data_IF_429008599952
#
_entry.id   IF_429008599952
#
_cell.length_a   1.000
_cell.length_b   1.000
_cell.length_c   1.000
_cell.angle_alpha   90.00
_cell.angle_beta   90.00
_cell.angle_gamma   90.00
#
_symmetry.space_group_name_H-M   'P 1'
#
loop_
_entity.id
_entity.type
_entity.pdbx_description
1 polymer ?
#
# COMPACT_ATOMS: atom_id res chain seq x y z
N UNK A 1 23.55 -13.89 -21.10
CA UNK A 1 22.79 -14.02 -22.59
C UNK A 1 23.54 -13.07 -23.62
N UNK A 2 23.52 -13.68 -24.82
CA UNK A 2 23.89 -12.98 -26.28
C UNK A 2 23.07 -11.47 -25.87
N UNK A 3 23.54 -10.55 -26.26
CA UNK A 3 22.92 -9.04 -26.86
C UNK A 3 21.87 -9.52 -28.17
N UNK A 4 20.23 -8.91 -27.97
CA UNK A 4 19.62 -9.07 -29.05
C UNK A 4 20.48 -8.18 -30.25
N UNK A 5 19.71 -7.99 -31.16
CA UNK A 5 20.28 -7.07 -32.33
C UNK A 5 20.36 -5.71 -31.86
N UNK A 6 20.72 -5.20 -32.42
CA UNK A 6 21.63 -3.10 -32.05
C UNK A 6 19.97 -2.85 -32.25
N UNK A 7 19.05 -2.82 -32.93
CA UNK A 7 17.75 -2.12 -33.16
C UNK A 7 16.79 -3.13 -31.84
N UNK A 8 17.06 -3.77 -31.88
CA UNK A 8 16.25 -4.76 -30.96
C UNK A 8 16.49 -3.65 -29.38
N UNK A 9 17.71 -3.66 -29.24
CA UNK A 9 18.77 -3.43 -28.25
C UNK A 9 17.99 -1.65 -27.99
N UNK A 10 18.02 -1.17 -28.92
CA UNK A 10 17.97 0.49 -29.10
C UNK A 10 16.29 0.55 -28.74
N UNK A 11 15.40 0.22 -29.60
CA UNK A 11 13.62 0.25 -29.87
C UNK A 11 13.42 -0.11 -28.16
N UNK A 12 13.90 -1.16 -28.04
CA UNK A 12 13.33 -1.98 -26.22
C UNK A 12 13.79 -1.03 -25.25
N UNK A 13 15.56 -0.21 -25.41
CA UNK A 13 15.11 0.80 -24.23
C UNK A 13 14.43 1.99 -24.25
N UNK A 14 14.23 2.25 -25.64
CA UNK A 14 13.37 3.51 -25.58
C UNK A 14 11.97 3.20 -25.19
N UNK A 15 11.43 2.13 -25.81
CA UNK A 15 10.16 1.37 -24.76
C UNK A 15 10.49 1.66 -23.79
N UNK A 16 11.35 0.80 -22.85
CA UNK A 16 11.27 0.64 -21.54
C UNK A 16 11.65 2.39 -20.91
N UNK A 17 12.12 2.77 -21.48
CA UNK A 17 12.64 4.51 -21.00
C UNK A 17 11.27 5.42 -20.96
N UNK A 18 10.81 4.98 -21.95
CA UNK A 18 8.98 5.63 -21.83
C UNK A 18 8.31 4.92 -20.77
N UNK A 19 8.18 3.81 -20.21
CA UNK A 19 7.85 3.10 -19.12
C UNK A 19 8.25 3.86 -17.87
N UNK A 20 9.21 3.57 -18.01
CA UNK A 20 10.19 4.26 -16.68
C UNK A 20 10.05 5.72 -16.20
N UNK A 21 9.92 6.67 -17.37
CA UNK A 21 9.27 8.30 -17.22
C UNK A 21 8.04 7.70 -16.99
N UNK A 22 6.92 7.41 -17.39
CA UNK A 22 5.67 7.56 -17.14
C UNK A 22 5.50 6.78 -15.75
N UNK A 23 5.99 5.56 -15.25
CA UNK A 23 5.69 4.80 -13.86
C UNK A 23 6.30 5.77 -13.11
N UNK A 24 7.85 6.62 -12.93
CA UNK A 24 8.03 7.40 -11.86
C UNK A 24 7.27 8.43 -11.62
N UNK A 25 7.31 9.17 -12.80
CA UNK A 25 6.62 10.52 -12.90
C UNK A 25 5.15 10.86 -13.48
N UNK A 26 4.17 10.51 -12.14
CA UNK A 26 2.91 10.34 -12.72
C UNK A 26 2.18 11.57 -13.71
N UNK A 27 2.92 12.68 -13.40
CA UNK A 27 2.42 13.84 -14.64
C UNK A 27 3.37 14.49 -14.97
N UNK A 28 3.78 13.95 -16.13
CA UNK A 28 4.87 14.51 -16.79
C UNK A 28 4.26 15.64 -18.28
N UNK A 29 5.00 16.86 -18.32
CA UNK A 29 4.28 18.15 -18.43
C UNK A 29 3.16 17.98 -19.83
N UNK A 30 4.15 17.22 -20.54
CA UNK A 30 3.67 17.18 -21.78
C UNK A 30 3.51 16.09 -22.16
N UNK A 31 2.60 15.02 -21.53
CA UNK A 31 1.75 13.92 -21.52
C UNK A 31 1.68 13.47 -20.37
N UNK A 32 0.25 13.70 -19.72
CA UNK A 32 -0.60 13.53 -18.54
C UNK A 32 -1.51 12.44 -18.60
N UNK A 33 -1.02 11.45 -19.19
CA UNK A 33 -1.73 10.27 -19.67
C UNK A 33 -1.71 8.94 -18.20
N UNK A 34 -0.72 9.96 -16.98
CA UNK A 34 -0.47 8.14 -15.69
C UNK A 34 0.04 7.81 -16.26
N UNK A 35 0.28 7.16 -14.97
CA UNK A 35 1.34 5.00 -14.35
C UNK A 35 1.31 4.52 -15.63
N UNK A 36 -0.53 3.81 -15.51
CA UNK A 36 -0.99 2.82 -15.96
C UNK A 36 -1.16 3.00 -17.52
N UNK A 37 -1.27 4.10 -18.18
CA UNK A 37 -1.19 4.61 -19.60
C UNK A 37 0.10 4.45 -20.59
N UNK A 38 1.06 5.11 -19.50
CA UNK A 38 2.30 5.02 -19.87
C UNK A 38 2.84 3.23 -19.77
N UNK A 39 2.59 2.66 -19.24
CA UNK A 39 2.98 0.74 -18.87
C UNK A 39 2.54 0.07 -19.85
N UNK A 40 0.87 0.33 -20.53
CA UNK A 40 0.30 0.15 -22.21
C UNK A 40 0.95 0.98 -22.73
N UNK A 41 1.33 2.16 -22.66
CA UNK A 41 2.23 2.64 -24.33
C UNK A 41 3.44 1.84 -24.54
N UNK A 42 4.23 1.32 -23.76
CA UNK A 42 5.25 0.91 -23.46
C UNK A 42 5.08 -0.54 -23.96
N UNK A 43 3.96 -1.24 -23.49
CA UNK A 43 3.79 -2.42 -24.05
C UNK A 43 3.44 -2.87 -25.45
N UNK A 44 2.75 -1.50 -25.82
CA UNK A 44 2.62 -1.85 -27.41
C UNK A 44 3.65 -1.42 -28.07
N UNK A 45 4.38 -0.72 -27.70
CA UNK A 45 5.72 -0.10 -28.47
C UNK A 45 6.58 -1.12 -28.33
N UNK A 46 6.77 -2.14 -27.41
CA UNK A 46 7.27 -2.83 -27.38
C UNK A 46 7.09 -4.33 -28.45
N UNK A 47 5.61 -4.69 -29.01
CA UNK A 47 5.32 -5.20 -29.90
C UNK A 47 5.46 -4.75 -31.27
N UNK A 48 4.96 -3.20 -31.06
CA UNK A 48 5.26 -2.70 -32.73
C UNK A 48 6.79 -2.40 -33.29
N UNK A 49 7.69 -2.25 -32.35
CA UNK A 49 9.32 -1.93 -32.33
C UNK A 49 9.53 -4.08 -32.54
N UNK A 50 8.78 -4.80 -32.42
CA UNK A 50 9.40 -6.52 -32.58
C UNK A 50 10.39 -6.86 -31.64
N UNK A 51 9.77 -6.18 -30.56
CA UNK A 51 11.04 -6.79 -29.77
C UNK A 51 10.28 -8.20 -29.00
N UNK A 52 9.69 -7.84 -28.88
CA UNK A 52 8.17 -9.31 -28.38
C UNK A 52 7.57 -9.32 -29.31
N UNK A 53 7.04 -10.88 -29.49
CA UNK A 53 6.10 -11.11 -30.28
C UNK A 53 4.64 -10.69 -29.54
N UNK A 54 3.33 -10.81 -30.33
CA UNK A 54 2.41 -10.63 -29.73
C UNK A 54 1.83 -11.80 -28.70
N UNK A 55 2.25 -12.90 -29.09
CA UNK A 55 1.86 -13.99 -28.42
C UNK A 55 2.78 -14.34 -27.13
N UNK A 56 4.03 -13.84 -27.55
CA UNK A 56 5.15 -13.99 -26.53
C UNK A 56 4.38 -12.67 -25.52
N UNK A 57 4.19 -11.99 -25.82
CA UNK A 57 3.51 -10.74 -25.18
C UNK A 57 2.47 -10.77 -23.81
N UNK A 58 1.51 -11.47 -24.71
CA UNK A 58 0.37 -12.20 -24.37
C UNK A 58 0.34 -13.51 -23.09
N UNK A 59 1.65 -14.45 -23.42
CA UNK A 59 2.08 -15.47 -22.49
C UNK A 59 3.32 -14.41 -21.76
N UNK A 60 3.72 -13.13 -21.44
CA UNK A 60 4.22 -12.43 -20.51
C UNK A 60 3.59 -12.22 -19.43
N UNK A 61 2.05 -12.16 -19.56
CA UNK A 61 1.01 -11.82 -18.61
C UNK A 61 0.49 -12.66 -17.93
N UNK A 62 1.34 -12.38 -16.41
CA UNK A 62 1.07 -13.69 -15.05
C UNK A 62 -0.62 -13.27 -14.44
N UNK A 63 -1.14 -14.00 -15.37
CA UNK A 63 -2.86 -14.31 -14.54
C UNK A 63 -3.25 -15.05 -12.93
N UNK A 64 -2.30 -15.34 -12.61
CA UNK A 64 -2.68 -16.09 -11.82
C UNK A 64 -1.98 -14.85 -10.42
N UNK A 65 -1.27 -13.78 -10.62
CA UNK A 65 -0.77 -12.27 -9.83
C UNK A 65 -2.06 -11.42 -10.12
N UNK A 66 -2.61 -11.66 -11.39
CA UNK A 66 -3.53 -10.16 -11.94
C UNK A 66 -5.06 -10.78 -10.93
N UNK A 67 -5.32 -12.05 -10.76
CA UNK A 67 -5.95 -12.95 -10.20
C UNK A 67 -5.86 -12.27 -8.62
N UNK A 68 -5.00 -12.69 -8.05
CA UNK A 68 -4.51 -12.27 -6.87
C UNK A 68 -4.51 -11.13 -6.10
N UNK A 69 -4.12 -9.92 -7.07
CA UNK A 69 -4.01 -8.74 -6.97
C UNK A 69 -5.35 -8.37 -6.52
N UNK A 70 -6.28 -8.74 -7.96
CA UNK A 70 -8.23 -8.68 -7.83
C UNK A 70 -9.04 -9.11 -6.51
N UNK A 71 -8.40 -9.63 -6.34
CA UNK A 71 -9.17 -10.72 -5.09
C UNK A 71 -8.93 -10.35 -3.73
N UNK A 72 -7.31 -9.71 -3.40
CA UNK A 72 -7.29 -9.31 -2.25
C UNK A 72 -7.97 -7.64 -2.00
N UNK A 73 -8.00 -7.42 -3.31
CA UNK A 73 -8.54 -5.89 -3.69
C UNK A 73 -10.05 -6.00 -2.87
N UNK A 74 -10.78 -6.75 -4.04
CA UNK A 74 -12.47 -7.44 -3.61
C UNK A 74 -12.45 -7.33 -2.00
N UNK A 75 -11.56 -8.17 -1.34
CA UNK A 75 -11.55 -8.65 0.11
C UNK A 75 -11.17 -7.24 0.76
N UNK A 76 -10.53 -6.48 0.37
CA UNK A 76 -10.29 -5.40 0.81
C UNK A 76 -11.53 -4.32 0.87
N UNK A 77 -11.95 -4.94 -0.14
CA UNK A 77 -13.26 -3.27 -0.29
C UNK A 77 -14.54 -3.86 0.59
N UNK A 78 -14.66 -5.33 0.54
CA UNK A 78 -15.58 -6.01 1.91
C UNK A 78 -15.08 -5.69 3.28
N UNK A 79 -13.57 -5.76 3.59
CA UNK A 79 -13.92 -5.75 4.80
C UNK A 79 -13.88 -4.15 5.51
N UNK A 80 -13.27 -3.03 4.68
CA UNK A 80 -13.78 -1.62 4.35
C UNK A 80 -15.28 -1.21 4.69
N UNK A 81 -16.33 -2.19 3.49
CA UNK A 81 -17.67 -1.91 4.30
C UNK A 81 -17.84 -2.54 5.48
N UNK A 82 -17.18 -3.79 6.08
CA UNK A 82 -17.72 -3.84 7.15
C UNK A 82 -16.85 -3.54 8.06
N UNK A 83 -16.42 -2.20 7.93
CA UNK A 83 -15.78 -1.29 9.28
C UNK A 83 -14.76 -1.47 9.64
N UNK A 84 -13.70 -2.57 9.30
CA UNK A 84 -12.61 -2.98 9.88
C UNK A 84 -11.71 -1.93 10.20
N UNK A 85 -11.46 -0.57 8.79
CA UNK A 85 -10.13 0.51 9.36
C UNK A 85 -11.40 1.41 10.55
N UNK A 86 -12.80 1.14 10.63
CA UNK A 86 -13.18 2.07 11.84
C UNK A 86 -13.05 1.68 13.23
N UNK A 87 -13.06 0.18 13.59
CA UNK A 87 -12.19 -0.53 14.63
C UNK A 87 -10.88 -0.16 14.71
N UNK A 88 -9.66 0.07 13.77
CA UNK A 88 -8.92 0.05 13.83
C UNK A 88 -8.29 1.68 14.24
N UNK A 89 -9.04 2.48 14.01
CA UNK A 89 -9.09 4.04 14.12
C UNK A 89 -9.56 3.89 15.73
N UNK A 90 -10.87 2.98 16.07
CA UNK A 90 -11.17 3.29 17.11
C UNK A 90 -9.93 2.88 18.41
N UNK A 91 -8.93 1.43 17.88
CA UNK A 91 -7.96 1.00 18.46
C UNK A 91 -6.97 2.20 18.77
N UNK A 92 -6.70 2.89 17.52
CA UNK A 92 -5.35 3.92 17.75
C UNK A 92 -5.86 4.85 18.62
N UNK A 93 -7.12 5.50 18.88
CA UNK A 93 -7.76 6.39 19.79
C UNK A 93 -7.83 5.66 21.26
N UNK A 94 -7.79 4.71 21.55
CA UNK A 94 -8.35 3.65 23.26
C UNK A 94 -7.17 3.57 23.95
N UNK A 95 -7.36 4.32 24.67
CA UNK A 95 -6.63 4.68 25.93
C UNK A 95 -4.93 5.42 25.20
N UNK A 96 -5.54 6.18 24.57
CA UNK A 96 -4.09 6.84 24.47
C UNK A 96 -3.62 7.73 25.12
N UNK A 97 -2.40 7.81 25.58
CA UNK A 97 -1.75 8.48 26.67
C UNK A 97 -1.50 9.81 26.45
N UNK A 98 -1.16 10.22 25.11
CA UNK A 98 -0.62 11.17 24.77
C UNK A 98 0.41 11.33 23.46
N UNK A 99 0.63 12.28 22.59
CA UNK A 99 1.49 12.77 21.39
C UNK A 99 2.07 11.40 21.30
N UNK A 100 3.22 10.81 22.14
CA UNK A 100 4.07 9.55 22.14
C UNK A 100 3.77 8.79 21.89
N UNK A 101 2.61 8.08 22.58
CA UNK A 101 1.91 6.88 23.32
C UNK A 101 1.19 6.74 21.35
N UNK A 102 0.16 8.03 21.11
CA UNK A 102 -0.34 8.07 19.62
C UNK A 102 0.69 7.29 18.29
N UNK A 103 2.02 7.75 18.94
CA UNK A 103 3.15 7.80 17.43
C UNK A 103 3.70 6.63 17.39
N UNK A 104 3.90 5.46 18.64
CA UNK A 104 3.87 4.38 18.90
C UNK A 104 2.80 3.43 17.90
N UNK A 105 1.69 3.97 18.86
CA UNK A 105 0.04 2.92 17.97
C UNK A 105 -0.07 3.20 16.83
N UNK A 106 0.37 4.57 16.07
CA UNK A 106 0.28 5.01 14.55
C UNK A 106 1.11 3.71 13.78
N UNK A 107 2.49 3.89 14.76
CA UNK A 107 3.74 2.77 13.66
C UNK A 107 2.83 1.38 13.90
N UNK A 108 2.64 0.59 15.05
CA UNK A 108 2.22 -1.02 15.54
C UNK A 108 1.18 -0.81 14.50
N UNK A 109 0.04 -0.30 14.61
CA UNK A 109 -1.52 -0.86 13.66
C UNK A 109 -0.83 -0.55 12.27
N UNK A 110 -0.31 0.48 12.14
CA UNK A 110 -0.24 0.74 10.64
C UNK A 110 0.63 -0.55 9.98
N UNK A 111 1.56 -0.73 11.11
CA UNK A 111 2.54 -2.23 10.49
C UNK A 111 1.65 -3.34 10.60
N UNK A 112 0.80 -3.24 11.36
CA UNK A 112 -0.18 -4.69 11.25
C UNK A 112 -1.12 -4.40 10.50
N UNK A 113 -1.97 -3.88 10.06
CA UNK A 113 -2.96 -3.31 8.87
C UNK A 113 -2.56 -3.67 7.29
N UNK A 114 -1.03 -3.02 7.06
CA UNK A 114 -0.31 -3.17 6.01
C UNK A 114 0.08 -4.31 5.53
N UNK A 115 0.54 -5.26 6.66
CA UNK A 115 0.83 -6.78 6.39
C UNK A 115 -0.02 -7.95 5.98
N UNK A 116 -1.60 -7.44 6.79
CA UNK A 116 -2.66 -7.64 6.65
C UNK A 116 -3.68 -7.49 5.07
N UNK A 117 -3.26 -6.47 4.86
CA UNK A 117 -4.11 -5.36 4.14
C UNK A 117 -2.91 -5.31 2.80
N UNK A 118 -3.51 -4.82 1.34
CA UNK A 118 -2.77 -4.36 1.15
C UNK A 118 -2.35 -2.78 1.11
N UNK A 119 -1.01 -2.36 1.36
CA UNK A 119 -0.24 -1.01 1.60
C UNK A 119 -1.17 0.25 1.59
N UNK A 120 -1.77 -0.04 0.28
CA UNK A 120 -2.39 1.48 -0.41
C UNK A 120 -3.70 1.79 0.04
N UNK A 121 -4.36 1.16 0.38
CA UNK A 121 -5.75 0.30 1.12
C UNK A 121 -5.49 0.90 2.67
N UNK A 122 -4.34 0.67 3.31
CA UNK A 122 -4.15 1.06 4.81
C UNK A 122 -3.88 2.52 4.77
N UNK A 123 -3.06 2.83 4.15
CA UNK A 123 -2.25 4.34 3.79
C UNK A 123 -3.78 5.49 3.72
N UNK A 124 -4.51 4.86 2.67
CA UNK A 124 -5.45 5.84 2.18
C UNK A 124 -6.44 6.23 3.54
N UNK A 125 -6.64 4.72 4.23
CA UNK A 125 -7.96 4.90 5.18
C UNK A 125 -7.29 5.50 6.74
N UNK A 126 -5.54 5.06 6.98
CA UNK A 126 -5.48 5.26 8.25
C UNK A 126 -4.77 6.68 8.64
N UNK A 127 -4.55 7.14 7.24
CA UNK A 127 -4.14 8.76 7.05
C UNK A 127 -5.17 9.73 7.36
N UNK A 128 -6.42 9.60 6.95
CA UNK A 128 -7.60 10.90 7.40
C UNK A 128 -8.01 10.24 9.07
N UNK A 129 -7.98 9.39 9.27
CA UNK A 129 -8.04 9.09 10.70
C UNK A 129 -7.22 9.38 12.06
N UNK A 130 -5.92 9.26 11.42
CA UNK A 130 -4.94 9.50 12.26
C UNK A 130 -4.57 11.10 11.82
N UNK A 131 -4.67 12.23 11.31
CA UNK A 131 -5.35 13.58 10.82
C UNK A 131 -6.16 14.06 12.16
N UNK A 132 -7.37 13.28 11.81
CA UNK A 132 -8.52 13.97 12.91
C UNK A 132 -7.74 13.59 14.28
N UNK A 133 -7.03 12.39 14.41
CA UNK A 133 -6.81 12.11 15.97
C UNK A 133 -5.61 13.31 16.23
N UNK A 134 -4.81 13.53 15.15
CA UNK A 134 -3.80 14.27 16.02
C UNK A 134 -4.26 15.97 15.99
N UNK A 135 -5.44 16.58 15.05
CA UNK A 135 -6.45 17.68 15.49
C UNK A 135 -7.20 17.76 16.62
N UNK A 136 -7.92 16.51 16.82
CA UNK A 136 -8.31 16.63 18.26
C UNK A 136 -7.72 16.53 19.53
N UNK A 137 -6.22 16.51 19.67
CA UNK A 137 -4.82 16.63 20.16
C UNK A 137 -4.47 17.91 20.37
N UNK A 138 -4.57 18.61 19.07
CA UNK A 138 -3.53 19.75 18.74
C UNK A 138 -2.02 19.05 18.63
N UNK A 139 -2.14 17.84 18.33
CA UNK A 139 -0.70 17.59 17.73
C UNK A 139 -0.45 18.17 16.14
N UNK A 140 1.02 18.00 15.86
CA UNK A 140 1.59 18.24 14.75
C UNK A 140 1.50 16.73 13.88
N UNK A 141 0.61 17.14 12.37
CA UNK A 141 0.63 16.23 11.50
C UNK A 141 1.78 15.31 10.95
N UNK A 142 3.23 16.00 11.00
CA UNK A 142 4.25 15.22 10.10
C UNK A 142 4.89 14.25 10.45
N UNK A 143 4.85 13.97 12.18
CA UNK A 143 5.54 13.35 12.72
C UNK A 143 4.32 11.68 12.15
N UNK A 144 3.49 11.75 12.31
CA UNK A 144 2.39 10.68 12.02
C UNK A 144 2.01 10.25 11.26
N UNK A 145 2.41 11.34 9.85
CA UNK A 145 2.36 10.92 7.95
C UNK A 145 3.48 10.45 8.01
N UNK A 146 4.84 10.69 8.19
CA UNK A 146 6.04 9.24 8.19
C UNK A 146 5.58 8.49 8.92
N UNK A 147 5.44 8.24 10.56
CA UNK A 147 5.01 7.19 10.85
C UNK A 147 4.27 6.11 10.05
N UNK A 148 3.09 6.81 9.74
CA UNK A 148 2.35 5.90 9.12
C UNK A 148 2.52 5.55 7.70
N UNK A 149 3.29 6.46 6.89
CA UNK A 149 4.28 6.06 5.48
C UNK A 149 5.46 5.35 5.84
N UNK A 150 6.40 5.19 6.78
CA UNK A 150 7.16 4.33 7.05
C UNK A 150 7.15 3.01 7.63
N UNK A 151 5.96 2.78 8.64
CA UNK A 151 5.81 1.89 8.93
C UNK A 151 4.76 0.93 8.31
N UNK A 152 3.74 1.60 7.15
CA UNK A 152 3.51 0.78 6.05
C UNK A 152 4.13 0.31 5.33
N UNK A 153 5.41 0.86 4.41
CA UNK A 153 5.87 -0.24 3.70
C UNK A 153 6.85 -1.19 4.75
N UNK A 154 7.60 -0.72 6.33
CA UNK A 154 8.38 -2.05 6.85
C UNK A 154 7.45 -2.92 6.91
N UNK A 155 5.82 -2.72 7.57
CA UNK A 155 4.62 -3.79 8.11
C UNK A 155 4.43 -4.84 6.49
N UNK A 156 4.16 -4.32 5.65
CA UNK A 156 4.10 -4.86 4.46
C UNK A 156 5.14 -5.72 3.57
N UNK A 157 6.46 -5.42 4.32
CA UNK A 157 7.52 -6.59 4.03
C UNK A 157 6.93 -8.06 4.17
N UNK A 158 6.27 -8.44 5.45
CA UNK A 158 6.62 -9.26 6.23
C UNK A 158 5.24 -10.11 5.65
N UNK A 159 4.19 -9.96 4.38
CA UNK A 159 3.66 -11.00 3.98
C UNK A 159 3.84 -10.90 2.39
N UNK A 160 3.67 -11.38 1.63
CA UNK A 160 3.13 -11.58 0.18
C UNK A 160 2.29 -10.34 -0.12
N UNK A 161 1.36 -10.79 0.84
CA UNK A 161 -0.32 -9.59 0.18
C UNK A 161 -0.22 -8.42 0.61
N UNK A 162 0.97 -8.23 1.71
CA UNK A 162 1.15 -6.34 1.62
C UNK A 162 1.14 -5.66 0.80
N UNK A 163 1.87 -6.20 -0.58
CA UNK A 163 2.33 -4.58 -1.38
C UNK A 163 2.17 -6.04 -2.98
N UNK A 164 1.89 -5.63 -3.99
CA UNK A 164 2.23 -6.21 -5.20
C UNK A 164 3.68 -6.74 -4.94
N UNK A 165 4.53 -6.25 -4.83
CA UNK A 165 6.12 -6.62 -5.56
C UNK A 165 6.48 -7.84 -4.77
N UNK A 166 6.08 -8.07 -3.21
CA UNK A 166 5.80 -9.21 -2.74
C UNK A 166 5.34 -10.18 -2.71
N UNK A 167 3.96 -10.17 -3.58
CA UNK A 167 3.32 -11.07 -4.70
C UNK A 167 3.72 -11.67 -5.69
N UNK A 168 4.39 -10.76 -6.66
CA UNK A 168 5.23 -10.85 -7.81
C UNK A 168 6.30 -12.38 -7.17
N UNK A 169 7.47 -11.64 -5.98
CA UNK A 169 8.51 -12.27 -5.16
C UNK A 169 7.91 -13.82 -4.83
N UNK A 170 6.81 -13.85 -4.09
CA UNK A 170 6.65 -14.77 -3.72
C UNK A 170 5.59 -16.35 -4.53
N UNK A 171 5.24 -15.45 -5.73
CA UNK A 171 4.68 -16.27 -6.77
C UNK A 171 5.91 -16.83 -7.57
N UNK A 172 7.09 -16.34 -8.34
CA UNK A 172 8.43 -16.51 -8.58
C UNK A 172 9.03 -17.41 -8.03
N UNK A 173 9.24 -17.26 -7.08
CA UNK A 173 10.00 -17.90 -6.07
C UNK A 173 9.60 -19.12 -5.73
N UNK A 174 8.71 -19.47 -5.65
CA UNK A 174 7.48 -20.38 -5.17
C UNK A 174 7.45 -21.00 -3.45
N UNK A 175 7.30 -19.78 -2.94
CA UNK A 175 8.12 -19.58 -1.46
C UNK A 175 6.82 -19.81 -0.76
N UNK A 176 6.05 -20.50 0.05
CA UNK A 176 5.14 -20.57 0.63
C UNK A 176 4.67 -19.68 1.72
N UNK A 177 3.40 -19.13 2.35
CA UNK A 177 3.14 -18.00 3.02
C UNK A 177 3.85 -17.89 4.20
N UNK A 178 4.13 -18.89 4.86
CA UNK A 178 4.56 -19.13 6.14
C UNK A 178 6.34 -19.21 6.25
N UNK A 179 6.72 -19.54 5.14
CA UNK A 179 8.09 -19.52 5.27
C UNK A 179 8.42 -18.15 4.49
N UNK A 180 7.92 -17.42 3.98
CA UNK A 180 7.74 -16.16 3.40
C UNK A 180 7.77 -14.97 5.04
N UNK A 181 6.87 -15.40 5.68
CA UNK A 181 6.36 -14.83 6.96
C UNK A 181 7.54 -14.72 7.90
N UNK A 182 8.11 -16.00 8.21
CA UNK A 182 9.23 -16.44 9.24
C UNK A 182 10.12 -15.67 9.04
N UNK A 183 10.56 -15.97 7.38
CA UNK A 183 11.76 -15.32 7.07
C UNK A 183 12.04 -14.17 7.37
N UNK A 184 10.91 -13.44 6.99
CA UNK A 184 10.80 -11.80 6.94
C UNK A 184 11.06 -10.89 8.59
N UNK A 185 10.00 -12.04 9.45
CA UNK A 185 9.49 -11.61 10.04
C UNK A 185 10.76 -10.83 11.77
N UNK A 186 11.37 -11.33 11.79
CA UNK A 186 12.54 -10.97 12.48
C UNK A 186 12.75 -9.69 11.88
N UNK A 187 13.09 -9.49 10.76
CA UNK A 187 13.76 -7.95 10.07
C UNK A 187 12.43 -7.24 10.09
N UNK A 188 11.39 -7.57 9.74
CA UNK A 188 10.49 -6.53 10.33
C UNK A 188 10.31 -6.21 11.62
N UNK A 189 10.23 -7.12 12.76
CA UNK A 189 10.02 -6.45 14.09
C UNK A 189 11.60 -5.55 14.57
N UNK A 190 12.51 -6.09 14.04
CA UNK A 190 13.78 -5.43 14.15
C UNK A 190 13.59 -3.75 13.90
N UNK A 191 13.59 -3.99 12.80
CA UNK A 191 13.38 -2.61 11.58
C UNK A 191 11.92 -1.71 12.39
N UNK A 192 10.33 -1.78 12.81
CA UNK A 192 9.87 -1.45 13.37
C UNK A 192 10.33 -0.71 14.69
N UNK A 193 11.00 -1.58 15.37
CA UNK A 193 11.67 -1.06 16.90
C UNK A 193 12.50 0.07 16.41
N UNK A 194 13.33 0.07 15.02
CA UNK A 194 14.32 1.12 14.58
C UNK A 194 13.14 2.35 14.32
N UNK A 195 12.88 1.67 13.40
CA UNK A 195 11.94 3.09 13.13
C UNK A 195 11.26 3.95 14.21
N UNK A 196 10.55 2.94 14.75
CA UNK A 196 9.55 3.72 16.36
C UNK A 196 11.00 4.88 16.97
N UNK A 197 11.90 3.89 17.40
CA UNK A 197 12.58 4.86 18.18
C UNK A 197 13.15 6.35 17.22
N UNK A 198 13.62 6.45 16.13
CA UNK A 198 14.19 7.04 15.35
C UNK A 198 13.08 9.20 15.22
N UNK A 199 11.77 7.93 15.20
CA UNK A 199 10.75 9.01 15.14
C UNK A 199 10.70 9.21 16.22
N UNK A 200 10.81 9.02 17.71
CA UNK A 200 10.23 9.33 18.53
C UNK A 200 11.49 9.49 19.59
N UNK A 201 12.69 9.79 18.68
CA UNK A 201 13.89 10.56 19.17
C UNK A 201 14.08 11.85 18.20
N UNK A 202 13.17 11.99 16.94
CA UNK A 202 13.42 13.04 16.53
C UNK A 202 12.38 13.95 16.61
N UNK A 203 11.20 14.10 17.03
CA UNK A 203 10.03 14.50 17.67
C UNK A 203 9.53 14.55 19.13
N UNK A 204 11.19 13.82 19.51
CA UNK A 204 10.38 13.61 21.03
C UNK A 204 9.84 15.35 21.94
N UNK A 205 10.51 16.34 21.56
CA UNK A 205 9.66 17.46 21.98
C UNK A 205 8.73 17.78 21.60
N UNK A 206 8.78 17.86 20.27
CA UNK A 206 7.23 18.17 19.43
C UNK A 206 6.02 17.37 20.02
N UNK A 207 6.06 16.36 20.37
CA UNK A 207 4.81 15.16 20.84
C UNK A 207 4.70 15.35 22.87
N UNK A 208 5.28 16.35 23.02
CA UNK A 208 5.49 15.96 24.34
C UNK A 208 4.89 17.69 25.07
N UNK A 209 4.64 18.62 24.04
CA UNK A 209 3.84 20.64 24.30
C UNK A 209 2.27 20.10 24.76
N UNK A 210 1.69 19.09 24.33
CA UNK A 210 0.42 19.15 24.23
C UNK A 210 -0.25 19.58 26.02
N UNK A 211 0.35 19.92 26.96
CA UNK A 211 -0.09 19.99 28.10
C UNK A 211 0.13 21.37 29.17
N UNK A 212 1.07 22.65 28.36
CA UNK A 212 1.21 23.02 29.34
C UNK A 212 1.19 24.81 28.46
N UNK A 213 0.75 24.97 26.86
CA UNK A 213 0.17 25.88 26.69
C UNK A 213 -1.09 26.11 26.07
N UNK A 214 -1.93 25.25 27.00
CA UNK A 214 -3.47 25.50 26.87
C UNK A 214 -4.36 26.60 28.11
N UNK A 215 -2.96 26.30 29.43
CA UNK A 215 -3.49 27.00 30.22
C UNK A 215 -3.10 28.37 30.20
N UNK A 216 -2.09 28.97 29.95
CA UNK A 216 -1.77 30.28 29.49
C UNK A 216 -2.35 30.45 28.09
N UNK A 217 -2.60 30.27 27.40
CA UNK A 217 -3.08 31.07 26.11
C UNK A 217 -4.63 31.47 26.13
N UNK A 218 -5.48 30.69 26.80
CA UNK A 218 -6.48 31.10 27.44
C UNK A 218 -7.21 32.03 28.56
N UNK A 219 -6.19 32.59 29.24
CA UNK A 219 -6.03 33.40 30.15
C UNK A 219 -5.55 34.71 29.56
N UNK A 220 -4.90 34.69 28.10
CA UNK A 220 -4.91 36.16 27.57
C UNK A 220 -6.02 36.55 26.76
N UNK A 221 -6.73 35.68 26.12
CA UNK A 221 -7.99 36.07 25.00
C UNK A 221 -9.01 36.60 26.10
N UNK A 222 -9.26 35.91 27.13
CA UNK A 222 -11.13 36.07 27.59
C UNK A 222 -10.69 37.83 28.20
N UNK A 223 -9.11 37.78 28.29
CA UNK A 223 -9.39 39.87 28.86
C UNK A 223 -9.25 40.90 28.27
N UNK A 224 -9.79 40.49 26.56
CA UNK A 224 -9.48 41.70 25.60
C UNK A 224 -11.13 41.95 25.05
N UNK A 225 -11.77 40.78 25.00
CA UNK A 225 -13.27 40.70 25.02
C UNK A 225 -14.20 41.72 25.44
N UNK A 226 -14.15 42.37 26.80
CA UNK A 226 -14.81 42.74 27.64
C UNK A 226 -15.07 44.22 27.74
N UNK A 227 -14.84 44.87 26.32
CA UNK A 227 -15.02 46.65 26.48
C UNK A 227 -15.21 46.56 24.99
N UNK A 228 -16.86 46.52 24.40
CA UNK A 228 -17.46 47.41 23.60
C UNK A 228 -18.93 47.16 24.05
N UNK A 229 -19.66 48.46 24.42
CA UNK A 229 -21.22 48.25 24.39
C UNK A 229 -21.83 48.40 23.33
N UNK A 230 -23.50 47.66 22.98
CA UNK A 230 -24.31 47.64 23.28
C UNK A 230 -25.47 48.43 22.51
N UNK A 231 -26.33 48.18 22.56
CA UNK A 231 -27.74 49.35 22.30
C UNK A 231 -28.59 48.53 21.23
N UNK A 232 -30.01 48.14 21.54
CA UNK A 232 -31.38 48.31 21.46
C UNK A 232 -32.18 46.97 20.85
N UNK A 233 -33.09 46.82 21.14
CA UNK A 233 -34.45 46.13 21.25
C UNK A 233 -35.44 46.54 19.99
N UNK A 234 -36.31 45.15 19.84
CA UNK A 234 -37.58 45.56 19.43
C UNK A 234 -38.35 46.00 18.30
N UNK A 235 -39.69 46.03 17.98
CA UNK A 235 -40.40 44.19 18.01
C UNK A 235 -41.57 44.14 16.95
N UNK A 236 -42.18 42.74 16.99
CA UNK A 236 -43.66 42.31 16.41
C UNK A 236 -43.81 42.11 15.01
N UNK A 237 -44.04 40.84 14.39
CA UNK A 237 -45.52 40.23 14.30
C UNK A 237 -45.68 39.11 13.91
N UNK A 238 -46.82 38.43 14.42
CA UNK A 238 -47.59 36.97 14.12
C UNK A 238 -48.28 36.96 12.58
N UNK A 239 -48.33 35.82 12.26
CA UNK A 239 -49.54 35.33 11.23
C UNK A 239 -49.51 34.34 10.91
N UNK A 240 -50.67 33.57 11.48
CA UNK A 240 -51.27 32.30 11.37
C UNK A 240 -51.88 32.19 10.10
N UNK A 241 -51.51 31.34 9.10
CA UNK A 241 -52.65 30.85 8.59
C UNK A 241 -52.85 28.80 8.02
N UNK A 242 -53.86 28.47 8.74
CA UNK A 242 -54.30 26.62 8.13
C UNK A 242 -54.41 26.82 6.75
N UNK A 243 -53.99 25.80 6.33
CA UNK A 243 -55.40 24.41 6.13
C UNK A 243 -54.96 23.51 5.29
N UNK A 244 -55.75 22.52 5.56
CA UNK A 244 -55.61 20.84 4.93
C UNK A 244 -55.51 21.34 3.41
N UNK A 245 -54.99 20.02 2.81
CA UNK A 245 -55.68 18.72 1.89
C UNK A 245 -54.98 17.75 1.43
N UNK A 246 -55.36 16.48 1.57
CA UNK A 246 -54.79 15.61 0.96
C UNK A 246 -55.86 15.30 0.04
N UNK A 247 -55.41 14.35 -1.57
CA UNK A 247 -55.83 13.44 -1.72
C UNK A 247 -54.79 11.85 -2.06
N UNK A 248 -55.36 11.30 -1.73
CA UNK A 248 -54.67 9.57 -1.92
C UNK A 248 -54.99 9.14 -3.69
N UNK A 249 -53.87 8.50 -4.21
CA UNK A 249 -54.45 7.90 -4.89
C UNK A 249 -52.98 7.05 -5.37
N UNK A 250 -53.57 5.56 -4.85
CA UNK A 250 -53.01 3.90 -5.50
C UNK A 250 -51.81 3.80 -5.18
N UNK A 251 -51.18 2.66 -4.80
CA UNK A 251 -50.40 1.71 -4.49
C UNK A 251 -50.84 0.83 -4.93
N UNK A 252 -50.54 0.19 -6.16
CA UNK A 252 -50.72 -0.98 -7.04
C UNK A 252 -49.78 -2.10 -6.21
N UNK A 253 -50.69 -2.92 -4.87
CA UNK A 253 -49.99 -4.29 -4.70
C UNK A 253 -49.80 -5.69 -5.84
N UNK A 254 -48.59 -5.63 -6.11
CA UNK A 254 -48.44 -6.42 -7.42
C UNK A 254 -48.02 -7.79 -5.92
N UNK A 255 -48.57 -8.34 -5.84
CA UNK A 255 -48.23 -9.65 -5.10
C UNK A 255 -47.27 -10.54 -5.07
N UNK A 256 -45.93 -11.08 -5.63
CA UNK A 256 -45.19 -11.48 -5.10
C UNK A 256 -45.21 -12.42 -4.11
N UNK A 257 -45.71 -13.93 -4.47
CA UNK A 257 -45.79 -15.02 -3.20
C UNK A 257 -44.49 -14.76 -2.83
N UNK A 258 -43.72 -14.89 -1.99
CA UNK A 258 -43.02 -15.42 -0.88
C UNK A 258 -42.57 -14.92 0.33
N UNK A 259 -43.39 -14.84 1.55
CA UNK A 259 -43.29 -13.72 2.79
C UNK A 259 -42.27 -14.17 3.52
N UNK A 260 -41.40 -15.44 3.52
CA UNK A 260 -40.57 -15.56 4.95
C UNK A 260 -39.23 -15.51 4.15
N UNK A 261 -39.37 -15.28 3.40
CA UNK A 261 -37.55 -15.51 2.53
C UNK A 261 -37.06 -13.76 2.90
N UNK A 262 -38.04 -12.55 2.60
CA UNK A 262 -37.74 -11.39 2.15
C UNK A 262 -38.00 -10.46 3.59
N UNK A 263 -37.44 -11.23 4.68
CA UNK A 263 -37.78 -10.49 6.67
C UNK A 263 -36.62 -11.09 7.07
N UNK A 264 -35.51 -11.31 6.28
CA UNK A 264 -34.49 -10.54 7.34
C UNK A 264 -34.32 -8.44 7.39
N UNK A 265 -34.62 -8.56 8.16
CA UNK A 265 -34.74 -7.26 8.27
C UNK A 265 -32.84 -6.54 7.69
N UNK A 266 -33.35 -5.72 6.89
CA UNK A 266 -31.91 -4.96 5.92
C UNK A 266 -29.94 -4.83 6.58
N UNK A 267 -31.02 -4.56 8.61
CA UNK A 267 -29.59 -4.67 9.30
C UNK A 267 -29.46 -5.71 9.59
N UNK A 268 -30.46 -7.16 10.03
CA UNK A 268 -29.67 -8.50 9.92
C UNK A 268 -28.72 -9.15 9.13
N UNK A 269 -29.14 -8.48 7.60
CA UNK A 269 -28.58 -9.05 6.56
C UNK A 269 -27.15 -7.99 6.57
N UNK A 270 -26.95 -6.70 6.61
CA UNK A 270 -26.21 -5.93 6.69
C UNK A 270 -24.58 -6.59 7.83
N UNK A 271 -25.49 -7.18 9.44
CA UNK A 271 -24.46 -7.65 10.27
C UNK A 271 -24.23 -8.95 9.65
N UNK A 272 -24.62 -9.90 9.21
CA UNK A 272 -24.46 -11.23 8.36
C UNK A 272 -23.31 -10.60 7.54
N UNK A 273 -23.60 -10.34 6.83
CA UNK A 273 -22.43 -9.60 5.51
C UNK A 273 -21.17 -9.16 6.18
N UNK A 274 -21.64 -8.58 7.47
CA UNK A 274 -19.95 -8.27 7.86
C UNK A 274 -19.05 -9.48 8.68
N UNK A 275 -20.25 -10.04 9.48
CA UNK A 275 -19.82 -11.18 10.16
C UNK A 275 -19.24 -12.33 8.86
N UNK A 276 -19.96 -12.32 7.35
CA UNK A 276 -19.21 -13.62 6.74
C UNK A 276 -17.68 -12.85 6.29
N UNK A 277 -17.66 -11.87 6.10
CA UNK A 277 -16.64 -11.13 5.58
C UNK A 277 -15.70 -11.02 6.56
N UNK A 278 -15.17 -11.21 6.95
CA UNK A 278 -14.19 -10.96 8.84
C UNK A 278 -14.33 -12.68 8.84
N UNK A 279 -14.86 -14.03 8.71
CA UNK A 279 -15.26 -15.19 8.93
C UNK A 279 -14.41 -15.50 7.82
N UNK A 280 -14.42 -15.36 6.49
CA UNK A 280 -14.18 -15.89 5.28
C UNK A 280 -12.81 -15.34 4.95
N UNK A 281 -12.38 -14.35 5.42
CA UNK A 281 -11.13 -13.64 5.61
C UNK A 281 -10.30 -14.37 6.07
N UNK A 282 -10.30 -14.38 7.62
CA UNK A 282 -9.54 -15.06 8.19
C UNK A 282 -9.47 -16.29 7.99
N UNK A 283 -10.66 -17.48 7.62
CA UNK A 283 -10.34 -18.46 6.66
C UNK A 283 -9.39 -18.30 5.72
N UNK A 284 -9.25 -17.50 4.56
CA UNK A 284 -7.89 -17.22 3.59
C UNK A 284 -6.88 -17.08 4.23
N UNK A 285 -6.85 -16.28 5.20
CA UNK A 285 -5.51 -15.94 6.21
C UNK A 285 -5.35 -17.53 6.43
N UNK A 286 -5.64 -18.59 7.34
CA UNK A 286 -5.66 -19.65 7.88
C UNK A 286 -5.18 -20.58 6.29
N UNK A 287 -5.84 -20.55 5.65
CA UNK A 287 -5.46 -21.49 4.02
C UNK A 287 -3.89 -20.97 3.60
N UNK A 288 -3.71 -19.65 3.63
CA UNK A 288 -2.44 -19.04 3.48
C UNK A 288 -1.68 -20.20 4.62
N UNK A 289 -1.63 -19.62 5.70
CA UNK A 289 -0.82 -20.37 6.69
C UNK A 289 -0.80 -22.00 6.71
N UNK A 290 -1.37 -22.34 5.61
CA UNK A 290 -1.53 -24.32 5.65
C UNK A 290 -0.60 -24.23 4.32
N UNK A 291 -0.46 -23.28 3.70
CA UNK A 291 0.32 -23.32 2.46
C UNK A 291 -0.05 -23.88 1.45
N UNK A 292 -1.43 -23.45 0.97
CA UNK A 292 -2.34 -23.06 0.20
C UNK A 292 -2.32 -22.13 -0.74
N UNK A 293 -2.43 -22.72 -2.55
CA UNK A 293 -2.43 -21.34 -3.69
C UNK A 293 -2.93 -20.30 -2.90
N UNK A 294 -2.04 -19.35 -3.03
CA UNK A 294 -2.33 -18.51 -2.85
C UNK A 294 -2.84 -17.32 -3.42
N UNK A 295 -2.88 -17.63 -4.81
CA UNK A 295 -4.15 -17.33 -5.94
C UNK A 295 -5.26 -17.96 -6.01
N UNK A 296 -5.61 -19.15 -5.96
CA UNK A 296 -7.07 -19.60 -5.93
C UNK A 296 -7.38 -19.32 -3.99
N UNK A 297 -6.71 -19.39 -3.20
CA UNK A 297 -7.64 -19.36 -1.95
C UNK A 297 -8.04 -18.11 -1.86
N UNK A 298 -7.17 -16.90 -2.46
CA UNK A 298 -7.52 -15.44 -2.74
C UNK A 298 -9.09 -15.28 -3.75
N UNK A 299 -8.82 -15.94 -5.12
CA UNK A 299 -10.20 -16.05 -5.60
C UNK A 299 -10.97 -16.64 -5.39
N UNK A 300 -11.46 -17.36 -4.61
CA UNK A 300 -12.18 -18.47 -4.11
C UNK A 300 -13.03 -17.51 -2.71
N UNK A 301 -12.08 -16.84 -1.87
CA UNK A 301 -12.54 -15.88 -0.74
C UNK A 301 -13.18 -14.82 -1.33
N UNK A 302 -12.48 -14.42 -2.81
CA UNK A 302 -13.39 -12.62 -3.25
C UNK A 302 -14.64 -13.37 -3.93
N UNK A 303 -14.60 -14.49 -4.55
CA UNK A 303 -16.30 -14.93 -5.64
C UNK A 303 -17.17 -14.97 -4.24
N UNK A 304 -16.32 -15.90 -3.02
CA UNK A 304 -17.74 -16.46 -2.16
C UNK A 304 -18.08 -15.02 -1.57
N UNK A 305 -17.52 -13.90 -0.93
CA UNK A 305 -17.97 -12.67 -0.74
C UNK A 305 -18.96 -12.15 -1.80
N UNK A 306 -18.40 -12.11 -3.14
CA UNK A 306 -19.81 -11.53 -4.07
C UNK A 306 -20.55 -11.70 -4.28
N UNK A 307 -20.61 -13.63 -4.04
CA UNK A 307 -21.64 -14.19 -4.44
C UNK A 307 -22.54 -14.10 -2.93
N UNK A 308 -22.05 -13.98 -1.93
CA UNK A 308 -23.02 -14.04 -0.89
C UNK A 308 -23.31 -12.69 -0.78
N UNK A 309 -23.31 -12.07 -1.43
CA UNK A 309 -23.73 -10.55 -1.17
C UNK A 309 -24.60 -10.17 -2.30
N UNK A 310 -24.89 -10.98 -3.05
CA UNK A 310 -26.09 -11.60 -3.98
C UNK A 310 -26.64 -9.94 -5.24
N UNK A 311 -26.69 -9.23 -4.41
CA UNK A 311 -27.54 -8.13 -4.77
C UNK A 311 -27.18 -6.84 -4.83
N UNK A 312 -25.66 -6.02 -4.26
CA UNK A 312 -24.99 -5.48 -4.44
C UNK A 312 -23.47 -5.59 -4.52
N UNK A 313 -22.58 -6.20 -5.11
CA UNK A 313 -21.00 -6.37 -5.35
C UNK A 313 -20.84 -5.23 -5.49
N UNK A 314 -21.43 -4.02 -6.27
CA UNK A 314 -21.13 -3.02 -7.11
C UNK A 314 -20.26 -2.14 -6.09
N UNK A 315 -20.79 -1.42 -5.21
CA UNK A 315 -19.78 -0.17 -3.94
C UNK A 315 -18.76 -1.14 -3.72
N UNK A 316 -18.28 -2.52 -3.22
CA UNK A 316 -17.15 -3.04 -3.47
C UNK A 316 -16.42 -3.63 -4.73
N UNK A 317 -16.66 -3.87 -5.61
CA UNK A 317 -16.46 -3.41 -6.86
C UNK A 317 -15.65 -2.49 -6.73
N UNK A 318 -16.10 -1.33 -6.78
CA UNK A 318 -15.94 0.60 -7.14
C UNK A 318 -14.41 0.89 -6.51
N UNK A 319 -13.98 -0.23 -5.63
CA UNK A 319 -12.49 0.18 -4.73
C UNK A 319 -11.77 -0.74 -5.16
N UNK A 320 -12.05 -1.64 -6.52
CA UNK A 320 -11.15 -2.27 -7.13
C UNK A 320 -10.09 -1.56 -7.78
N UNK A 321 -8.86 -1.44 -7.78
CA UNK A 321 -8.04 -0.63 -8.34
C UNK A 321 -7.98 -1.65 -10.01
N UNK A 322 -8.88 -1.24 -10.95
CA UNK A 322 -8.85 -1.53 -12.72
C UNK A 322 -7.08 -1.33 -12.90
N UNK A 323 -7.31 0.30 -13.05
CA UNK A 323 -5.90 0.49 -13.44
C UNK A 323 -4.93 0.13 -12.92
N UNK A 324 -4.86 -0.20 -11.70
CA UNK A 324 -3.75 -1.03 -11.08
C UNK A 324 -3.31 -2.72 -11.89
N UNK A 325 -4.20 -3.28 -12.36
CA UNK A 325 -4.41 -4.18 -12.83
C UNK A 325 -4.25 -4.14 -14.34
N UNK A 326 -4.19 -2.96 -14.96
CA UNK A 326 -4.28 -2.74 -16.08
C UNK A 326 -2.23 -2.37 -16.55
N UNK A 327 -1.92 -1.45 -15.34
CA UNK A 327 -0.91 -1.18 -15.23
C UNK A 327 0.25 -2.40 -14.97
N UNK A 328 -0.07 -3.28 -14.32
CA UNK A 328 0.84 -4.25 -13.80
C UNK A 328 0.52 -5.48 -15.10
N UNK A 329 -0.56 -5.47 -16.08
CA UNK A 329 -0.49 -6.37 -17.64
C UNK A 329 0.49 -5.59 -18.26
N UNK A 330 0.74 -4.21 -18.80
CA UNK A 330 1.48 -3.35 -19.34
C UNK A 330 2.93 -3.51 -19.38
N UNK A 331 2.87 -3.75 -17.65
CA UNK A 331 4.57 -3.44 -17.14
C UNK A 331 5.30 -4.98 -17.78
N UNK A 332 4.25 -5.91 -16.93
CA UNK A 332 4.83 -7.60 -17.43
C UNK A 332 5.42 -7.97 -18.80
N UNK A 333 4.59 -7.45 -19.99
CA UNK A 333 4.87 -7.23 -21.41
C UNK A 333 5.88 -6.20 -21.30
N UNK A 334 6.39 -4.97 -20.91
CA UNK A 334 7.19 -3.91 -20.83
C UNK A 334 8.54 -4.67 -20.71
N UNK A 335 8.57 -5.75 -19.11
CA UNK A 335 9.45 -5.96 -18.73
C UNK A 335 10.25 -7.37 -19.11
N UNK A 336 9.31 -8.01 -19.35
CA UNK A 336 9.88 -9.09 -20.59
C UNK A 336 10.31 -8.45 -22.08
N UNK A 337 9.57 -7.81 -22.32
CA UNK A 337 10.30 -7.30 -24.04
C UNK A 337 11.46 -6.97 -23.49
N UNK A 338 11.80 -6.38 -22.39
CA UNK A 338 13.34 -5.60 -21.86
C UNK A 338 14.17 -6.41 -21.93
N UNK A 339 13.99 -7.58 -20.85
CA UNK A 339 14.39 -8.62 -20.24
C UNK A 339 15.24 -9.60 -22.15
N UNK A 340 14.07 -9.22 -23.26
CA UNK A 340 14.52 -10.08 -24.59
C UNK A 340 15.73 -9.26 -25.02
N UNK A 341 15.92 -8.27 -24.37
CA UNK A 341 16.55 -7.47 -25.53
C UNK A 341 18.43 -7.56 -24.67
N UNK A 342 18.45 -8.69 -23.69
CA UNK A 342 19.77 -9.29 -23.38
C UNK A 342 20.60 -7.93 -22.39
N UNK A 343 20.00 -6.60 -22.41
CA UNK A 343 20.65 -5.41 -21.38
C UNK A 343 20.42 -5.99 -19.98
N UNK A 344 19.63 -5.98 -19.41
CA UNK A 344 19.60 -6.60 -18.16
C UNK A 344 20.38 -7.38 -17.73
N UNK A 345 20.50 -8.61 -18.27
CA UNK A 345 21.55 -9.55 -17.96
C UNK A 345 22.48 -9.39 -18.53
N UNK A 346 23.38 -8.47 -19.32
CA UNK A 346 24.41 -7.63 -19.54
C UNK A 346 24.62 -6.78 -18.15
N UNK A 347 24.11 -6.05 -17.72
CA UNK A 347 23.83 -5.35 -16.69
C UNK A 347 24.17 -5.83 -15.29
N UNK A 348 23.81 -7.14 -15.17
CA UNK A 348 23.73 -7.92 -13.94
C UNK A 348 25.42 -8.83 -14.02
N UNK A 349 25.66 -9.35 -15.13
CA UNK A 349 27.29 -9.74 -15.07
C UNK A 349 28.14 -8.63 -14.90
N UNK A 350 28.50 -7.72 -15.37
CA UNK A 350 28.87 -6.64 -14.85
C UNK A 350 28.97 -6.28 -13.18
N UNK A 351 27.66 -6.60 -12.52
CA UNK A 351 27.49 -6.20 -11.24
C UNK A 351 27.87 -7.87 -9.69
N UNK A 352 27.24 -8.91 -10.68
CA UNK A 352 27.29 -10.38 -10.35
C UNK A 352 29.28 -10.63 -9.45
N UNK A 353 29.95 -9.88 -10.15
CA UNK A 353 30.84 -10.24 -8.95
C UNK A 353 31.39 -10.00 -7.85
N UNK A 354 30.71 -8.84 -7.61
CA UNK A 354 30.44 -7.54 -6.58
C UNK A 354 29.24 -8.31 -5.55
N UNK A 355 28.28 -8.50 -6.08
CA UNK A 355 26.87 -8.92 -5.41
C UNK A 355 26.38 -9.93 -4.81
N UNK A 356 27.62 -10.74 -4.31
CA UNK A 356 27.48 -12.28 -4.11
C UNK A 356 26.75 -12.40 -2.51
N UNK A 357 25.67 -13.37 -2.89
CA UNK A 357 24.98 -13.31 -1.74
C UNK A 357 25.40 -14.58 -0.31
N UNK A 358 27.05 -14.80 -0.70
CA UNK A 358 27.43 -15.66 0.15
C UNK A 358 28.67 -15.10 0.83
N UNK A 359 28.68 -13.92 1.15
CA UNK A 359 29.44 -12.61 1.77
C UNK A 359 28.57 -11.74 2.08
N UNK A 360 29.40 -11.29 3.22
CA UNK A 360 28.03 -9.88 4.20
C UNK A 360 28.70 -8.88 3.06
N UNK A 361 29.62 -8.47 2.29
CA UNK A 361 30.54 -7.88 1.37
C UNK A 361 29.39 -7.80 0.04
N UNK A 362 29.01 -8.91 -0.17
CA UNK A 362 28.21 -8.92 -1.61
C UNK A 362 26.61 -8.18 -1.29
N UNK A 363 26.37 -8.52 -0.21
CA UNK A 363 25.01 -8.99 0.08
C UNK A 363 24.98 -7.01 0.26
N UNK A 364 25.60 -6.13 0.80
CA UNK A 364 25.89 -4.90 1.32
C UNK A 364 25.59 -4.13 0.00
N UNK A 365 26.94 -4.67 -0.91
CA UNK A 365 26.31 -4.46 -2.59
C UNK A 365 25.23 -4.40 -3.00
N UNK A 366 24.68 -5.48 -2.97
CA UNK A 366 22.94 -6.45 -3.70
C UNK A 366 22.40 -5.20 -2.92
N UNK A 367 22.17 -4.93 -1.68
CA UNK A 367 21.44 -4.48 -0.77
C UNK A 367 21.13 -2.65 -1.53
N UNK A 368 22.72 -2.03 -1.85
CA UNK A 368 22.86 -0.86 -2.33
C UNK A 368 22.48 -0.66 -3.70
N UNK A 369 22.21 -1.45 -4.47
CA UNK A 369 21.82 -1.84 -5.77
C UNK A 369 20.22 -1.59 -6.02
N UNK A 370 19.61 -2.75 -4.77
CA UNK A 370 18.32 -3.10 -4.94
C UNK A 370 17.11 -1.47 -4.57
N UNK A 371 18.26 -0.98 -3.36
CA UNK A 371 17.91 0.23 -2.90
C UNK A 371 17.54 1.50 -3.84
N UNK A 372 18.75 1.41 -4.45
CA UNK A 372 18.72 2.40 -5.58
C UNK A 372 17.87 2.36 -7.06
N UNK A 373 17.75 1.07 -7.21
CA UNK A 373 16.89 0.76 -8.66
C UNK A 373 15.33 0.59 -7.94
N UNK A 374 15.02 0.82 -6.68
CA UNK A 374 13.59 0.60 -6.14
C UNK A 374 13.00 1.80 -6.10
N UNK A 375 14.09 3.02 -5.69
CA UNK A 375 13.52 4.36 -6.12
C UNK A 375 13.99 4.69 -7.09
N UNK A 376 14.49 4.46 -8.03
CA UNK A 376 14.81 5.25 -9.56
C UNK A 376 13.78 4.20 -10.32
N UNK A 377 13.11 2.77 -10.34
CA UNK A 377 12.82 2.59 -11.51
C UNK A 377 11.18 1.96 -10.85
N UNK A 378 11.22 2.34 -9.36
CA UNK A 378 9.98 1.79 -8.72
C UNK A 378 10.17 0.00 -8.21
N UNK A 379 9.57 0.14 -7.05
CA UNK A 379 9.78 -1.44 -6.59
C UNK A 379 9.30 -2.55 -7.37
N UNK A 380 8.67 -2.57 -7.93
CA UNK A 380 7.92 -3.60 -9.17
C UNK A 380 8.85 -3.90 -10.14
N UNK A 381 9.21 -3.15 -10.91
CA UNK A 381 9.99 -3.44 -12.04
C UNK A 381 11.54 -3.98 -11.59
N UNK A 382 11.96 -3.21 -10.20
CA UNK A 382 13.05 -3.50 -9.82
C UNK A 382 13.12 -5.19 -9.28
N UNK A 383 11.82 -5.78 -8.90
CA UNK A 383 11.91 -6.92 -8.86
C UNK A 383 12.13 -8.19 -9.68
N UNK A 384 11.02 -8.06 -10.56
CA UNK A 384 10.93 -8.02 -12.09
C UNK A 384 12.20 -8.37 -13.38
N UNK A 385 13.44 -7.33 -12.81
CA UNK A 385 14.25 -7.31 -13.87
C UNK A 385 15.38 -8.08 -13.02
N UNK A 386 15.41 -7.72 -11.43
CA UNK A 386 16.58 -8.17 -11.01
C UNK A 386 16.59 -9.98 -10.76
N UNK A 387 15.24 -10.25 -10.26
CA UNK A 387 14.54 -11.30 -9.72
C UNK A 387 15.19 -12.90 -10.14
N UNK A 388 15.18 -12.65 -11.00
CA UNK A 388 15.48 -14.25 -11.97
C UNK A 388 16.86 -14.31 -12.08
N UNK A 389 17.75 -13.27 -12.11
CA UNK A 389 18.99 -13.07 -12.39
C UNK A 389 19.85 -13.59 -10.69
N UNK A 390 19.61 -12.50 -9.63
CA UNK A 390 19.69 -12.81 -8.11
C UNK A 390 19.61 -14.04 -8.27
N UNK A 391 18.79 -14.76 -7.94
CA UNK A 391 18.22 -16.41 -7.67
C UNK A 391 18.62 -17.28 -8.44
N UNK A 392 19.48 -17.23 -10.28
CA UNK A 392 20.29 -17.59 -10.58
C UNK A 392 21.37 -17.94 -10.49
N UNK A 393 21.94 -16.92 -10.02
CA UNK A 393 23.41 -16.62 -8.91
C UNK A 393 23.23 -17.36 -7.54
N UNK A 394 22.34 -17.27 -7.12
CA UNK A 394 22.09 -17.56 -5.79
C UNK A 394 22.03 -19.55 -5.57
N UNK A 395 21.50 -19.68 -7.08
CA UNK A 395 21.41 -21.26 -7.19
C UNK A 395 22.86 -22.00 -6.94
N UNK A 396 23.48 -20.95 -7.40
CA UNK A 396 24.86 -21.94 -8.03
C UNK A 396 25.65 -21.77 -6.37
N UNK A 397 24.84 -21.59 -5.29
CA UNK A 397 25.58 -21.23 -4.03
C UNK A 397 25.19 -22.43 -2.93
N UNK A 398 23.46 -22.56 -3.22
CA UNK A 398 22.76 -23.71 -2.38
C UNK A 398 21.02 -23.33 -2.75
N UNK A 399 20.20 -24.22 -2.21
CA UNK A 399 18.90 -23.93 -2.62
C UNK A 399 18.53 -22.70 -1.36
N UNK A 400 18.84 -22.84 0.14
CA UNK A 400 18.48 -22.21 0.73
C UNK A 400 19.02 -20.85 0.79
N UNK A 401 19.55 -20.42 -0.01
CA UNK A 401 20.79 -18.98 -0.89
C UNK A 401 19.69 -18.45 -1.55
N UNK A 402 19.04 -19.92 -2.41
CA UNK A 402 17.95 -18.96 -3.19
C UNK A 402 16.53 -18.46 -2.71
N UNK A 403 16.51 -18.80 -1.73
CA UNK A 403 15.04 -18.39 -0.50
C UNK A 403 15.31 -17.03 0.06
N UNK A 404 17.24 -17.20 0.54
CA UNK A 404 17.47 -15.83 1.29
C UNK A 404 17.42 -14.83 0.27
N UNK A 405 17.83 -15.03 -1.26
CA UNK A 405 17.95 -13.46 -2.03
C UNK A 405 16.73 -13.04 -2.83
N UNK A 406 15.78 -14.31 -2.51
CA UNK A 406 14.07 -13.65 -2.48
C UNK A 406 13.67 -12.59 -1.61
N UNK A 407 14.11 -13.15 -0.31
CA UNK A 407 13.37 -12.54 0.75
C UNK A 407 14.24 -11.75 1.11
N UNK A 408 15.82 -11.80 0.51
CA UNK A 408 16.20 -9.97 0.55
C UNK A 408 16.11 -9.07 -0.56
N UNK A 409 15.82 -9.67 -1.43
CA UNK A 409 14.80 -8.64 -2.20
C UNK A 409 13.85 -8.04 -2.17
N UNK A 410 12.54 -9.03 -1.70
CA UNK A 410 11.52 -8.67 -0.83
C UNK A 410 11.96 -7.39 0.22
N UNK A 411 12.54 -7.51 1.44
CA UNK A 411 12.97 -6.90 2.48
C UNK A 411 13.25 -5.23 2.05
N UNK A 412 14.47 -5.41 1.10
CA UNK A 412 15.11 -4.47 0.52
C UNK A 412 14.15 -3.02 -0.21
N UNK A 413 13.59 -3.85 -1.46
CA UNK A 413 12.63 -3.58 -2.02
C UNK A 413 11.67 -2.54 -1.29
N UNK A 414 11.19 -3.85 -0.41
CA UNK A 414 10.19 -2.70 0.51
C UNK A 414 10.35 -1.65 1.30
N UNK A 415 11.86 -1.97 2.18
CA UNK A 415 12.21 -0.56 2.98
C UNK A 415 12.73 0.56 1.94
N UNK A 416 13.16 0.22 0.73
CA UNK A 416 13.51 1.39 -0.14
C UNK A 416 12.37 2.21 -0.30
N UNK A 417 11.12 1.50 -0.29
CA UNK A 417 9.92 2.76 -0.64
C UNK A 417 10.17 4.21 0.66
N UNK A 418 10.87 3.67 1.57
CA UNK A 418 10.70 5.04 2.81
C UNK A 418 11.92 5.97 2.69
N UNK A 419 12.78 5.92 1.44
CA UNK A 419 14.16 6.26 1.14
C UNK A 419 13.61 7.69 0.89
N UNK A 420 12.76 8.09 -0.37
CA UNK A 420 12.49 9.36 -0.82
C UNK A 420 10.76 9.37 -0.68
N UNK A 421 10.04 10.69 -1.02
CA UNK A 421 8.71 10.63 -0.88
C UNK A 421 7.93 9.83 -2.65
N UNK A 422 8.97 9.60 -3.38
CA UNK A 422 8.76 9.24 -4.56
C UNK A 422 8.91 7.56 -4.62
N UNK A 423 9.61 7.21 -3.84
CA UNK A 423 10.16 6.25 -3.47
C UNK A 423 9.13 4.69 -3.67
N UNK A 424 7.42 5.42 -3.00
CA UNK A 424 6.82 4.72 -2.80
C UNK A 424 5.29 4.98 -3.23
N UNK A 425 4.28 4.15 -3.38
CA UNK A 425 3.28 4.96 -4.06
C UNK A 425 2.17 4.81 -2.73
N UNK A 426 2.94 4.11 -0.82
CA UNK A 426 2.21 4.61 -0.17
C UNK A 426 2.42 5.61 0.36
N UNK A 427 4.29 6.28 0.09
CA UNK A 427 4.03 7.64 0.38
C UNK A 427 3.55 8.75 -0.17
N UNK A 428 3.03 8.98 -1.45
CA UNK A 428 2.58 9.33 -1.85
C UNK A 428 0.65 9.39 -1.77
N UNK A 429 0.34 8.59 -1.70
CA UNK A 429 -1.24 8.29 -0.85
C UNK A 429 -0.88 8.75 0.12
N UNK A 430 -0.09 8.96 0.70
CA UNK A 430 -0.12 9.60 2.54
C UNK A 430 0.19 11.23 2.13
N UNK A 431 0.69 11.30 1.49
CA UNK A 431 0.73 13.01 1.22
C UNK A 431 -0.66 13.09 0.66
N UNK A 432 -0.77 12.48 -0.62
CA UNK A 432 -2.53 13.24 -1.59
C UNK A 432 -3.43 13.26 -0.05
N UNK A 433 -3.33 12.31 0.54
CA UNK A 433 -4.78 12.23 1.39
C UNK A 433 -4.62 13.11 2.68
N UNK A 434 -3.03 13.33 2.92
CA UNK A 434 -2.88 14.38 3.78
C UNK A 434 -3.37 15.95 3.64
N UNK A 435 -2.88 16.27 2.08
CA UNK A 435 -3.50 17.52 1.20
C UNK A 435 -4.81 17.66 1.33
N UNK A 436 -5.71 16.49 1.29
CA UNK A 436 -7.38 16.54 1.26
C UNK A 436 -8.00 16.25 2.45
N UNK A 437 -7.24 16.16 3.72
CA UNK A 437 -7.52 15.53 4.61
C UNK A 437 -8.73 17.61 5.02
N UNK A 438 -10.35 17.25 5.52
CA UNK A 438 -10.94 18.15 6.04
C UNK A 438 -10.22 18.91 7.30
N UNK A 439 -9.65 18.09 7.88
CA UNK A 439 -8.87 18.87 9.19
C UNK A 439 -7.04 18.80 9.14
N UNK A 440 -6.58 19.34 10.12
CA UNK A 440 -5.22 19.23 9.58
C UNK A 440 -4.47 18.77 8.59
N UNK A 441 -4.96 19.41 7.67
CA UNK A 441 -4.19 19.02 6.10
C UNK A 441 -3.04 19.42 6.19
N UNK A 442 -1.96 18.94 5.62
CA UNK A 442 -0.76 19.04 5.74
C UNK A 442 -0.29 18.40 4.53
N UNK A 443 0.43 19.35 4.09
CA UNK A 443 1.31 19.40 2.63
C UNK A 443 3.09 18.66 2.97
N UNK A 444 3.19 17.52 3.11
CA UNK A 444 3.96 16.60 3.39
C UNK A 444 5.17 16.92 1.82
N UNK A 445 6.24 17.84 1.87
CA UNK A 445 6.92 18.24 0.81
C UNK A 445 8.08 16.96 1.09
N UNK A 446 8.85 16.76 -0.27
CA UNK A 446 9.81 16.31 -0.61
C UNK A 446 10.91 16.20 0.68
N UNK A 447 11.73 17.61 0.65
CA UNK A 447 12.70 17.47 1.51
C UNK A 447 11.66 17.27 3.23
N UNK A 448 11.23 17.66 3.15
CA UNK A 448 10.37 17.33 4.80
C UNK A 448 10.18 15.83 4.47
N UNK A 449 10.14 14.95 3.69
CA UNK A 449 10.51 13.27 4.31
C UNK A 449 11.76 13.08 3.60
N UNK A 450 12.34 13.36 3.16
CA UNK A 450 14.03 12.91 2.68
C UNK A 450 14.83 12.80 4.10
N UNK A 451 14.20 14.02 4.43
CA UNK A 451 15.36 14.38 5.98
C UNK A 451 14.78 13.21 7.21
N UNK A 452 14.03 12.48 7.14
CA UNK A 452 13.43 11.14 8.20
C UNK A 452 13.75 10.12 7.07
N UNK A 453 13.99 9.92 6.05
CA UNK A 453 13.41 9.04 4.74
C UNK A 453 14.78 8.12 5.01
N UNK A 454 15.78 9.49 4.23
CA UNK A 454 16.86 8.78 3.81
C UNK A 454 17.78 7.71 5.67
N UNK A 455 18.19 8.61 6.36
CA UNK A 455 18.47 7.69 7.59
C UNK A 455 17.98 6.36 8.59
N UNK A 456 16.74 6.52 7.90
CA UNK A 456 15.48 5.32 8.54
C UNK A 456 15.54 4.20 7.52
N UNK A 457 15.88 5.00 6.34
CA UNK A 457 15.64 3.54 5.05
C UNK A 457 17.31 2.66 5.17
N UNK A 458 18.07 3.63 5.61
CA UNK A 458 19.77 3.45 5.68
C UNK A 458 19.75 2.40 6.83
N UNK A 459 19.62 3.03 8.16
CA UNK A 459 19.86 1.97 9.36
C UNK A 459 18.60 0.41 9.30
N UNK A 460 17.06 0.90 8.90
CA UNK A 460 16.18 -0.29 9.20
C UNK A 460 16.75 -0.94 8.45
N UNK A 461 17.05 -1.07 6.60
CA UNK A 461 17.38 -2.05 5.78
C UNK A 461 18.77 -2.59 6.60
N UNK A 462 19.69 -1.99 6.92
CA UNK A 462 21.08 -2.37 7.55
C UNK A 462 20.85 -3.15 8.61
N UNK A 463 19.56 -3.26 9.38
CA UNK A 463 19.53 -3.87 10.94
C UNK A 463 18.40 -5.28 9.79
N UNK A 464 17.49 -5.11 9.59
CA UNK A 464 17.01 -5.85 8.73
C UNK A 464 17.76 -6.99 8.27
N UNK A 465 18.76 -6.68 7.56
CA UNK A 465 19.42 -8.06 6.48
C UNK A 465 19.94 -8.65 7.37
N UNK A 466 20.51 -9.17 8.49
CA UNK A 466 21.57 -9.72 9.28
C UNK A 466 20.26 -10.91 9.69
N UNK A 467 18.98 -10.57 9.83
CA UNK A 467 18.13 -11.25 10.24
C UNK A 467 17.06 -12.17 9.06
N UNK A 468 17.09 -12.29 8.42
CA UNK A 468 16.73 -12.45 7.11
C UNK A 468 17.17 -13.47 7.21
N UNK A 469 15.97 -14.47 6.84
CA UNK A 469 16.24 -16.19 6.86
C UNK A 469 16.74 -16.78 8.03
N UNK A 470 16.97 -16.18 9.27
CA UNK A 470 16.98 -16.80 10.19
C UNK A 470 16.23 -18.48 11.05
N UNK A 471 15.19 -18.04 10.59
CA UNK A 471 13.76 -18.93 11.43
C UNK A 471 13.66 -20.08 9.93
N UNK A 472 14.04 -20.81 10.20
CA UNK A 472 14.14 -22.11 9.22
C UNK A 472 13.20 -22.89 9.46
N UNK A 473 11.57 -23.46 8.54
CA UNK A 473 11.08 -24.27 8.91
C UNK A 473 11.38 -25.47 7.74
#
# INVERSE_FOLDING_TARGET
MALASVSKVVLGSVAFGVFWVLAVFPSVPFMPIGRTAGALLSAVLMIIFHVISPDDAYASIDLPILGLLFATMVVGGYLKNAGMFKHLGTLLAWRSQGGRDLLCRVCIVTALASALFTNDTCCVVLTEFVLELAAERNLPAKPFLLALASSANIGSSATPIGNPQNLVIAFNSKISFPKFLLGILPAMLAGMAVNMVMLLCMYWNELGGATDDVINGKQMEAVEEGLAGGVMKSPINNKLITDCDSPSMMTENISTKHPWFMQCTQQRRKLFLKSFAYVVTIGMVVAYMVGLNMSWTAITTAIALVVVDFRDAEPCLDKVSYSLLVFFSGMFITVSGFNKTGLPGAIWNFMAPYSKVNSVGGISVLSIIILLLSNLASNVPTVLLMGGEVASAAALISPAAVIKSWLLLAWVSTVAGNLSLLGSAANLIVCEQARRAPRNAYDLTFWNHLVFGVPSTLIVTAVGIPLIGKINI
#
